data_IF_303539870692
#
_entry.id   IF_303539870692
#
_cell.length_a   1.000
_cell.length_b   1.000
_cell.length_c   1.000
_cell.angle_alpha   90.00
_cell.angle_beta   90.00
_cell.angle_gamma   90.00
#
_symmetry.space_group_name_H-M   'P 1'
#
loop_
_entity.id
_entity.type
_entity.pdbx_description
1 polymer ?
#
# COMPACT_ATOMS: atom_id res chain seq x y z
N UNK A 1 -5.11 7.52 -3.34
CA UNK A 1 -4.11 7.84 -3.83
C UNK A 1 -3.10 8.86 -3.06
N UNK A 2 -3.62 9.64 -2.31
CA UNK A 2 -2.54 10.61 -1.70
C UNK A 2 -1.50 10.56 -1.14
N UNK A 3 -0.79 9.73 -0.46
CA UNK A 3 0.36 9.58 -0.30
C UNK A 3 1.09 9.00 -1.01
N UNK A 4 1.20 7.79 -2.12
CA UNK A 4 1.44 7.48 -3.34
C UNK A 4 2.05 8.94 -3.96
N UNK A 5 0.39 9.57 -4.62
CA UNK A 5 0.50 10.56 -5.28
C UNK A 5 1.31 11.90 -4.82
N UNK A 6 1.19 12.10 -3.52
CA UNK A 6 2.56 13.00 -2.74
C UNK A 6 3.95 12.67 -2.81
N UNK A 7 4.13 11.42 -2.29
CA UNK A 7 5.84 10.69 -2.61
C UNK A 7 6.17 10.48 -4.19
N UNK A 8 5.71 10.56 -4.74
CA UNK A 8 5.75 10.72 -6.36
C UNK A 8 6.11 12.26 -6.89
N UNK A 9 5.64 13.18 -6.43
CA UNK A 9 5.59 14.30 -6.37
C UNK A 9 6.98 15.48 -5.85
N UNK A 10 6.95 14.90 -4.24
CA UNK A 10 7.86 15.68 -3.31
C UNK A 10 8.47 14.33 -2.69
N UNK A 11 9.96 15.36 -2.32
CA UNK A 11 10.92 14.13 -1.52
C UNK A 11 10.47 13.70 -0.12
N UNK A 12 9.80 12.72 0.06
CA UNK A 12 9.47 12.69 1.94
C UNK A 12 10.35 11.20 2.32
N UNK A 13 10.42 11.44 3.72
CA UNK A 13 11.47 10.37 4.49
C UNK A 13 11.16 9.08 4.39
N UNK A 14 9.92 8.48 4.46
CA UNK A 14 9.00 7.61 4.10
C UNK A 14 7.44 7.87 3.94
N UNK A 15 7.43 6.45 3.18
CA UNK A 15 5.89 6.31 3.07
C UNK A 15 5.41 5.33 3.69
N UNK A 16 4.23 5.06 4.60
CA UNK A 16 2.91 4.31 5.46
C UNK A 16 2.05 4.04 4.60
N UNK A 17 1.57 3.18 4.18
CA UNK A 17 0.17 2.50 3.47
C UNK A 17 -0.54 1.05 4.01
N UNK A 18 -1.25 1.85 5.13
CA UNK A 18 -2.85 1.21 5.64
C UNK A 18 -3.49 0.87 4.07
N UNK A 19 -3.20 -0.47 3.58
CA UNK A 19 -4.41 -0.94 2.62
C UNK A 19 -4.37 -0.12 1.17
N UNK A 20 -3.24 -0.38 0.69
CA UNK A 20 -2.73 0.45 -0.93
C UNK A 20 -3.97 -0.18 -1.87
N UNK A 21 -4.18 -1.46 -2.29
CA UNK A 21 -5.07 -1.64 -2.56
C UNK A 21 -6.49 -0.68 -3.14
N UNK A 22 -6.91 -0.65 -1.75
CA UNK A 22 -8.34 0.08 -1.93
C UNK A 22 -7.84 1.59 -2.38
N UNK A 23 -6.52 2.31 -2.47
CA UNK A 23 -6.23 3.72 -2.72
C UNK A 23 -5.72 3.74 -3.52
N UNK A 24 -5.10 2.87 -4.45
CA UNK A 24 -4.74 3.13 -5.92
C UNK A 24 -5.71 2.12 -7.24
N UNK A 25 -6.47 1.34 -6.81
CA UNK A 25 -7.46 0.53 -7.75
C UNK A 25 -8.66 1.15 -7.90
N UNK A 26 -9.20 1.85 -6.95
CA UNK A 26 -10.69 2.18 -6.36
C UNK A 26 -10.72 3.91 -6.89
N UNK A 27 -9.51 4.86 -6.40
CA UNK A 27 -9.39 6.20 -6.80
C UNK A 27 -9.34 6.33 -7.94
N UNK A 28 -8.72 5.54 -9.10
CA UNK A 28 -8.91 5.95 -10.75
C UNK A 28 -10.15 4.90 -10.74
N UNK A 29 -10.45 3.86 -10.75
CA UNK A 29 -12.12 3.59 -11.31
C UNK A 29 -12.77 4.54 -11.00
N UNK A 30 -12.92 5.08 -9.52
CA UNK A 30 -13.85 6.36 -9.53
C UNK A 30 -14.30 7.33 -10.46
N UNK A 31 -13.20 7.34 -11.45
CA UNK A 31 -13.49 8.53 -12.17
C UNK A 31 -14.03 7.90 -13.36
N UNK A 32 -14.28 6.45 -13.68
CA UNK A 32 -14.74 6.07 -15.09
C UNK A 32 -16.29 5.71 -14.79
N UNK A 33 -17.20 6.82 -15.67
CA UNK A 33 -19.02 6.46 -15.44
C UNK A 33 -19.42 4.91 -15.13
N UNK A 34 -18.35 4.00 -15.75
CA UNK A 34 -19.13 2.33 -15.28
C UNK A 34 -18.32 1.80 -14.36
N UNK A 35 -18.96 2.22 -13.14
CA UNK A 35 -17.41 1.27 -12.03
C UNK A 35 -17.65 -0.21 -12.62
N UNK A 36 -16.61 -1.24 -13.03
CA UNK A 36 -16.65 -2.45 -12.84
C UNK A 36 -17.30 -2.70 -11.05
N UNK A 37 -18.23 -3.79 -11.35
CA UNK A 37 -17.97 -4.46 -9.82
C UNK A 37 -17.24 -4.88 -9.20
N UNK A 38 -17.42 -4.26 -7.70
CA UNK A 38 -16.11 -4.75 -6.53
C UNK A 38 -15.95 -6.41 -6.11
N UNK A 39 -16.96 -7.03 -6.83
CA UNK A 39 -16.55 -8.40 -6.62
C UNK A 39 -15.94 -9.20 -7.92
N UNK A 40 -15.79 -8.53 -9.32
CA UNK A 40 -15.30 -8.94 -9.93
C UNK A 40 -13.96 -8.30 -10.16
N UNK A 41 -13.54 -7.57 -9.45
CA UNK A 41 -12.07 -6.63 -9.12
C UNK A 41 -11.43 -8.32 -8.42
N UNK A 42 -12.01 -8.25 -7.13
CA UNK A 42 -11.43 -9.27 -6.14
C UNK A 42 -11.37 -10.56 -6.74
N UNK A 43 -12.50 -11.14 -7.91
CA UNK A 43 -11.99 -12.55 -8.86
C UNK A 43 -10.93 -12.41 -9.39
N UNK A 44 -10.97 -10.99 -10.31
CA UNK A 44 -9.70 -11.23 -11.03
C UNK A 44 -8.82 -9.98 -11.30
N UNK A 45 -8.11 -9.79 -10.62
CA UNK A 45 -7.68 -8.21 -10.27
C UNK A 45 -6.58 -7.66 -11.65
N UNK A 46 -5.88 -8.64 -12.47
CA UNK A 46 -5.24 -8.91 -12.79
C UNK A 46 -5.70 -8.32 -14.41
N UNK A 47 -7.10 -8.49 -14.66
CA UNK A 47 -8.07 -8.01 -15.76
C UNK A 47 -8.27 -6.42 -15.47
N UNK A 48 -8.02 -5.77 -14.26
CA UNK A 48 -8.48 -4.49 -14.37
C UNK A 48 -6.69 -3.79 -14.03
N UNK A 49 -5.66 -4.23 -13.60
CA UNK A 49 -4.22 -3.55 -14.11
C UNK A 49 -3.66 -3.83 -15.11
N UNK A 50 -4.22 -3.57 -16.04
CA UNK A 50 -3.60 -3.49 -17.74
C UNK A 50 -3.43 -2.06 -18.14
N UNK A 51 -2.96 -1.74 -19.15
CA UNK A 51 -2.91 -0.95 -19.97
C UNK A 51 -2.39 0.45 -19.58
N UNK A 52 -3.07 1.82 -19.60
CA UNK A 52 -2.43 3.05 -19.29
C UNK A 52 -2.61 3.54 -17.40
N UNK A 53 -3.57 1.95 -16.92
CA UNK A 53 -3.62 2.48 -15.60
C UNK A 53 -2.36 1.93 -14.89
N UNK A 54 -1.93 0.58 -15.33
CA UNK A 54 -0.62 -0.07 -15.27
C UNK A 54 0.82 0.97 -15.16
N UNK A 55 0.47 1.83 -16.25
CA UNK A 55 1.35 2.51 -16.86
C UNK A 55 1.66 3.49 -15.55
N UNK A 56 0.23 4.26 -15.30
CA UNK A 56 0.68 5.41 -14.55
C UNK A 56 0.50 4.43 -13.14
N UNK A 57 0.64 3.66 -12.77
CA UNK A 57 0.92 3.34 -11.18
C UNK A 57 2.51 2.90 -11.30
N UNK A 58 3.16 2.06 -12.03
CA UNK A 58 4.24 1.75 -11.91
C UNK A 58 4.91 3.42 -12.68
N UNK A 59 4.60 4.26 -13.26
CA UNK A 59 5.09 5.71 -13.07
C UNK A 59 5.42 6.58 -11.64
N UNK A 60 4.07 6.48 -11.11
CA UNK A 60 4.15 7.14 -9.77
C UNK A 60 5.14 6.56 -8.67
N UNK A 61 5.25 4.52 -8.89
CA UNK A 61 6.43 3.67 -8.49
C UNK A 61 7.61 4.23 -8.37
N UNK A 62 8.07 4.29 -10.21
CA UNK A 62 9.36 4.78 -10.44
C UNK A 62 9.65 6.52 -10.19
N UNK A 63 8.74 7.18 -9.62
CA UNK A 63 9.01 8.25 -9.11
C UNK A 63 9.35 8.59 -7.04
N UNK A 64 9.05 7.26 -6.31
CA UNK A 64 9.22 7.32 -5.33
C UNK A 64 10.40 6.54 -4.93
N UNK A 65 11.69 7.86 -3.98
CA UNK A 65 12.55 7.10 -3.62
C UNK A 65 12.98 6.75 -2.23
N UNK A 66 11.62 7.08 -1.78
CA UNK A 66 11.33 6.66 -0.29
C UNK A 66 11.32 5.34 0.06
N UNK A 67 11.24 4.50 1.26
CA UNK A 67 10.96 3.75 1.78
C UNK A 67 9.60 3.22 1.72
N UNK A 68 9.10 2.02 1.93
CA UNK A 68 7.14 2.05 1.51
C UNK A 68 7.01 1.07 2.27
N UNK A 69 6.61 0.68 3.49
CA UNK A 69 5.41 0.62 4.23
C UNK A 69 4.59 0.02 4.15
N UNK A 70 4.03 -1.24 3.75
CA UNK A 70 2.65 -1.96 3.70
C UNK A 70 2.08 -2.61 4.21
N UNK A 71 1.23 -2.12 5.22
CA UNK A 71 -0.11 -2.92 5.81
C UNK A 71 -0.99 -3.61 5.32
N UNK A 72 -1.45 -4.20 6.03
CA UNK A 72 -2.06 -5.02 5.50
C UNK A 72 -3.30 -6.34 6.52
N UNK A 73 -4.65 -6.54 6.25
CA UNK A 73 -4.91 -7.49 7.27
C UNK A 73 -5.25 -9.03 6.25
N UNK A 74 -4.47 -10.30 6.68
CA UNK A 74 -4.69 -11.52 5.95
C UNK A 74 -6.27 -11.67 5.26
N UNK A 75 -7.45 -11.43 6.09
CA UNK A 75 -8.47 -12.23 5.77
C UNK A 75 -9.24 -11.18 4.43
N UNK A 76 -9.02 -10.15 3.88
CA UNK A 76 -10.03 -9.54 3.00
C UNK A 76 -9.10 -9.69 1.46
N UNK A 77 -9.99 -9.74 0.83
CA UNK A 77 -9.52 -10.47 -0.92
C UNK A 77 -9.01 -9.25 -1.17
N UNK A 78 -8.70 -7.89 -1.10
CA UNK A 78 -8.00 -7.20 -1.34
C UNK A 78 -6.35 -7.10 -1.12
N UNK A 79 -6.26 -8.36 -0.74
CA UNK A 79 -4.74 -8.99 0.31
C UNK A 79 -3.99 -9.52 -1.44
N UNK A 80 -5.00 -9.84 -2.51
CA UNK A 80 -4.54 -10.32 -3.62
C UNK A 80 -3.88 -9.14 -4.56
N UNK A 81 -4.81 -8.24 -4.64
CA UNK A 81 -4.16 -7.00 -5.40
C UNK A 81 -2.68 -6.70 -4.91
N UNK A 82 -2.86 -6.55 -3.27
CA UNK A 82 -1.16 -6.43 -2.87
C UNK A 82 -0.09 -7.24 -3.68
N UNK A 83 -0.42 -8.59 -3.05
CA UNK A 83 0.02 -9.47 -2.90
C UNK A 83 0.92 -9.84 -4.61
N UNK A 84 0.08 -10.01 -5.26
CA UNK A 84 -0.54 -10.15 -6.82
C UNK A 84 0.38 -9.45 -8.03
N UNK A 85 0.10 -8.02 -7.58
CA UNK A 85 0.13 -6.89 -8.11
C UNK A 85 0.83 -5.86 -7.73
N UNK A 86 0.55 -5.63 -7.01
CA UNK A 86 1.57 -4.42 -6.69
C UNK A 86 2.79 -4.57 -5.92
N UNK A 87 3.10 -5.36 -4.74
CA UNK A 87 4.51 -5.91 -4.31
C UNK A 87 5.07 -6.11 -5.24
N UNK A 88 4.79 -7.35 -5.80
CA UNK A 88 5.54 -7.59 -7.56
C UNK A 88 6.03 -6.42 -8.29
N UNK A 89 5.29 -5.47 -8.80
CA UNK A 89 5.81 -4.36 -9.53
C UNK A 89 6.55 -3.25 -8.61
N UNK A 90 6.43 -3.34 -7.75
CA UNK A 90 7.49 -2.29 -6.58
C UNK A 90 9.10 -3.29 -6.49
N UNK A 91 8.65 -4.89 -6.73
CA UNK A 91 9.59 -5.47 -6.34
C UNK A 91 10.45 -5.68 -7.56
N UNK A 92 9.62 -5.29 -8.73
CA UNK A 92 10.99 -5.43 -10.62
C UNK A 92 11.12 -4.25 -10.35
N UNK A 93 10.87 -2.99 -9.83
CA UNK A 93 11.25 -1.42 -9.65
C UNK A 93 12.34 -1.31 -8.88
N UNK A 94 13.05 -2.43 -8.16
CA UNK A 94 13.72 -2.29 -7.21
C UNK A 94 13.58 -1.53 -5.89
N UNK A 95 12.28 -1.30 -5.60
CA UNK A 95 11.82 -0.49 -5.26
C UNK A 95 12.09 -0.79 -3.19
N UNK A 96 12.12 0.16 -2.38
CA UNK A 96 12.41 -0.77 -0.99
C UNK A 96 11.34 -0.82 -0.03
N UNK A 97 10.42 -2.10 -0.60
CA UNK A 97 9.19 -2.07 -0.11
C UNK A 97 9.18 -3.33 1.00
N UNK A 98 8.15 -3.18 2.24
CA UNK A 98 8.75 -3.78 3.36
C UNK A 98 6.47 -4.04 3.10
N UNK A 99 6.34 -5.38 3.23
CA UNK A 99 4.82 -5.65 3.04
C UNK A 99 4.55 -6.74 4.76
N UNK A 100 4.37 -5.98 5.33
CA UNK A 100 3.69 -6.52 6.85
C UNK A 100 2.18 -7.10 6.65
N UNK A 101 1.85 -8.27 6.56
CA UNK A 101 0.46 -8.75 6.89
C UNK A 101 0.22 -9.09 8.23
N UNK A 102 -0.93 -8.87 8.83
CA UNK A 102 -1.49 -9.19 10.26
C UNK A 102 -2.62 -10.57 10.37
N UNK A 103 -2.41 -11.58 10.72
CA UNK A 103 -2.78 -12.73 10.98
C UNK A 103 -4.69 -12.64 11.19
N UNK A 104 -5.57 -12.80 10.46
CA UNK A 104 -6.60 -13.00 11.36
C UNK A 104 -7.76 -11.45 11.23
N UNK A 105 -7.13 -10.59 10.77
CA UNK A 105 -7.31 -9.40 10.62
C UNK A 105 -7.53 -8.82 9.30
N UNK A 106 -8.87 -8.32 9.22
CA UNK A 106 -9.86 -7.45 8.11
C UNK A 106 -9.42 -6.35 7.81
N UNK A 107 -9.74 -6.04 6.28
CA UNK A 107 -9.43 -4.67 5.68
C UNK A 107 -9.74 -3.34 6.70
N UNK A 108 -9.09 -2.32 6.78
CA UNK A 108 -9.28 -1.77 7.77
C UNK A 108 -8.93 -1.87 9.60
N UNK A 109 -8.15 -2.57 9.65
CA UNK A 109 -7.86 -3.18 10.98
C UNK A 109 -7.85 -2.16 12.18
N UNK A 110 -6.60 -1.33 11.50
CA UNK A 110 -6.58 0.18 12.48
C UNK A 110 -7.40 1.05 12.60
N UNK A 111 -8.51 1.35 12.54
CA UNK A 111 -9.61 1.80 12.56
C UNK A 111 -10.28 0.77 13.87
N UNK A 112 -11.03 2.02 14.54
CA UNK A 112 -11.90 0.88 15.58
C UNK A 112 -12.94 0.63 15.60
N UNK A 113 -13.22 -0.45 16.33
CA UNK A 113 -14.25 -1.85 16.17
C UNK A 113 -14.29 -2.99 15.21
N UNK A 114 -12.94 -3.37 14.84
CA UNK A 114 -12.43 -4.00 13.60
C UNK A 114 -11.76 -5.18 13.92
N UNK A 115 -11.81 -5.66 15.23
CA UNK A 115 -11.12 -7.02 15.77
C UNK A 115 -9.16 -6.39 15.91
N UNK A 116 -8.39 -5.36 15.87
CA UNK A 116 -7.26 -5.03 16.41
C UNK A 116 -7.21 -5.03 17.74
N UNK A 117 -6.57 -6.19 18.29
CA UNK A 117 -6.12 -5.96 19.80
C UNK A 117 -5.22 -4.97 20.37
N UNK A 118 -4.81 -4.30 21.43
CA UNK A 118 -4.28 -3.72 21.65
C UNK A 118 -2.56 -4.44 21.69
N UNK A 119 -2.41 -5.61 21.60
CA UNK A 119 -1.30 -6.26 21.50
C UNK A 119 -1.15 -5.75 19.93
N UNK A 120 -1.71 -6.12 19.04
CA UNK A 120 -2.16 -5.42 17.24
C UNK A 120 -1.59 -4.05 16.86
N UNK A 121 -2.06 -3.26 17.79
CA UNK A 121 -1.95 -1.71 17.55
C UNK A 121 -0.59 -1.14 18.20
N UNK A 122 0.09 -1.95 19.17
CA UNK A 122 1.48 -1.89 19.80
C UNK A 122 2.43 -2.66 18.42
N UNK A 123 1.85 -3.97 18.11
CA UNK A 123 2.93 -4.47 16.96
C UNK A 123 3.27 -3.24 15.88
N UNK A 124 1.98 -2.42 15.24
CA UNK A 124 2.20 -1.62 14.61
C UNK A 124 2.50 -0.13 14.68
N UNK A 125 2.58 -0.02 15.67
CA UNK A 125 3.12 1.03 16.33
C UNK A 125 5.05 1.03 16.29
N UNK A 126 5.14 0.07 16.87
CA UNK A 126 6.77 -0.61 17.01
C UNK A 126 7.23 -0.46 15.67
N UNK A 127 6.75 -1.38 14.55
CA UNK A 127 6.72 -1.33 13.17
C UNK A 127 6.79 0.40 12.51
N UNK A 128 6.06 0.81 12.58
CA UNK A 128 5.96 2.13 11.72
C UNK A 128 6.91 3.13 12.59
N UNK A 129 7.12 2.76 13.80
CA UNK A 129 8.44 3.46 14.42
C UNK A 129 9.48 3.04 13.80
N UNK A 130 9.36 1.65 13.94
CA UNK A 130 11.13 1.12 13.45
C UNK A 130 11.22 1.73 12.06
N UNK A 131 10.04 1.81 11.46
CA UNK A 131 10.20 2.09 9.68
C UNK A 131 10.89 3.92 9.55
N UNK A 132 10.45 4.20 10.55
CA UNK A 132 10.78 6.16 10.56
C UNK A 132 12.20 6.10 10.72
N UNK A 133 12.46 5.40 12.27
CA UNK A 133 13.54 5.48 12.94
C UNK A 133 14.52 5.33 11.62
N UNK A 134 14.69 4.56 10.98
CA UNK A 134 15.61 3.48 9.78
C UNK A 134 16.29 5.12 9.21
N UNK A 135 15.36 5.96 8.99
CA UNK A 135 15.64 7.04 8.43
C UNK A 135 16.03 8.60 8.98
N UNK A 136 15.30 8.54 10.46
CA UNK A 136 16.41 9.75 10.92
C UNK A 136 17.92 9.64 11.80
N UNK A 137 17.73 8.27 11.57
CA UNK A 137 19.21 8.32 11.82
C UNK A 137 20.33 8.28 10.76
N UNK A 138 19.78 8.05 9.41
CA UNK A 138 20.73 8.55 8.44
C UNK A 138 20.80 10.25 8.63
N UNK A 139 19.44 10.60 8.69
CA UNK A 139 19.89 12.22 8.54
C UNK A 139 20.72 13.62 9.50
N UNK A 140 20.87 12.43 11.09
CA UNK A 140 21.46 12.99 12.13
C UNK A 140 23.07 12.29 12.02
N UNK A 141 23.41 11.50 11.09
CA UNK A 141 25.00 11.42 10.99
C UNK A 141 25.99 11.88 9.59
N UNK A 142 25.11 13.47 9.43
CA UNK A 142 25.84 14.57 8.52
C UNK A 142 25.33 15.48 9.54
#
# INVERSE_FOLDING_TARGET
MLAIGTASKTHVASVILGELATVLLFAELDSARNRPDYESIMKDPKKFYMGDFKKRTRAMFKAIDSRILILHGDIHALKKINSELIVPELEKLGKNAIYSVYPGLNHGFYWANTGATLKTIKKILKEVSAHIDKHTAIARAK
#
